data_IF_628271293597
#
_entry.id   IF_628271293597
#
_cell.length_a   1.000
_cell.length_b   1.000
_cell.length_c   1.000
_cell.angle_alpha   90.00
_cell.angle_beta   90.00
_cell.angle_gamma   90.00
#
_symmetry.space_group_name_H-M   'P 1'
#
loop_
_entity.id
_entity.type
_entity.pdbx_description
1 polymer ?
#
# COMPACT_ATOMS: atom_id res chain seq x y z
N UNK A 1 8.19 23.86 6.51
CA UNK A 1 7.92 23.11 5.42
C UNK A 1 7.18 21.75 5.79
N UNK A 2 6.44 21.92 6.11
CA UNK A 2 5.00 20.87 6.41
C UNK A 2 5.40 20.14 4.89
N UNK A 3 5.86 18.66 5.62
CA UNK A 3 5.40 17.89 4.43
C UNK A 3 4.53 17.38 3.85
N UNK A 4 4.06 17.67 3.26
CA UNK A 4 2.69 17.76 2.24
C UNK A 4 2.43 16.11 2.29
N UNK A 5 2.60 15.32 2.90
CA UNK A 5 2.70 13.58 3.00
C UNK A 5 2.16 13.40 4.02
N UNK A 6 1.28 14.41 4.95
CA UNK A 6 0.07 14.47 5.55
C UNK A 6 -1.13 13.95 5.69
N UNK A 7 -1.60 14.30 4.13
CA UNK A 7 -2.48 14.69 3.81
C UNK A 7 -3.50 13.48 3.34
N UNK A 8 -2.43 12.24 3.05
CA UNK A 8 -2.31 11.56 2.04
C UNK A 8 -2.77 9.69 3.40
N UNK A 9 -3.79 8.89 2.88
CA UNK A 9 -4.80 8.56 3.50
C UNK A 9 -3.61 7.04 4.00
N UNK A 10 -2.46 6.45 3.35
CA UNK A 10 -1.71 5.48 3.33
C UNK A 10 0.06 6.14 3.09
N UNK A 11 0.67 6.31 3.88
CA UNK A 11 2.01 6.94 3.64
C UNK A 11 2.54 5.79 2.99
N UNK A 12 3.63 5.77 2.16
CA UNK A 12 4.73 5.22 2.00
C UNK A 12 5.50 3.97 2.77
N UNK A 13 6.18 2.90 2.78
CA UNK A 13 6.80 2.19 3.70
C UNK A 13 6.26 0.67 3.61
N UNK A 14 6.98 0.17 4.58
CA UNK A 14 6.89 -1.42 4.93
C UNK A 14 5.68 -1.64 5.70
N UNK A 15 4.72 -2.21 5.19
CA UNK A 15 3.41 -2.74 6.00
C UNK A 15 3.36 -4.20 6.04
N UNK A 16 3.21 -4.61 7.13
CA UNK A 16 2.72 -6.11 7.74
C UNK A 16 1.39 -6.61 7.21
N UNK A 17 0.77 -7.44 6.50
CA UNK A 17 -0.28 -7.74 6.56
C UNK A 17 -0.34 -8.72 7.39
N UNK A 18 -1.80 -8.59 8.44
CA UNK A 18 -2.35 -9.87 9.02
C UNK A 18 -1.90 -11.31 9.09
N UNK A 19 -1.00 -11.59 7.87
CA UNK A 19 -1.06 -12.80 7.70
C UNK A 19 0.53 -13.39 7.74
N UNK A 20 1.43 -12.18 8.07
CA UNK A 20 2.62 -12.46 8.27
C UNK A 20 3.80 -11.98 7.22
N UNK A 21 2.75 -11.30 6.26
CA UNK A 21 3.76 -11.33 5.11
C UNK A 21 4.05 -9.47 5.03
N UNK A 22 5.54 -9.25 4.69
CA UNK A 22 5.53 -7.67 4.30
C UNK A 22 5.46 -7.49 3.35
N UNK A 23 5.10 -6.34 2.96
CA UNK A 23 4.69 -5.60 1.60
C UNK A 23 5.47 -4.00 1.40
N UNK A 24 5.68 -3.93 0.56
CA UNK A 24 6.28 -2.56 0.40
C UNK A 24 5.19 -1.57 0.11
N UNK A 25 4.63 -0.51 0.87
CA UNK A 25 3.76 0.21 -0.21
C UNK A 25 4.30 1.61 -0.72
N UNK A 26 4.26 1.58 -2.09
CA UNK A 26 5.30 2.61 -3.27
C UNK A 26 4.02 4.19 -3.03
N UNK A 27 2.90 4.04 -2.67
CA UNK A 27 1.79 5.44 -2.43
C UNK A 27 0.25 4.87 -2.69
N UNK A 28 -0.31 5.88 -2.94
CA UNK A 28 -1.80 5.55 -3.81
C UNK A 28 -1.80 5.89 -4.98
N UNK A 29 -2.60 5.46 -5.64
CA UNK A 29 -3.17 6.22 -7.51
C UNK A 29 -4.05 6.49 -7.39
N UNK A 30 -4.76 6.98 -8.67
CA UNK A 30 -6.45 7.37 -9.43
C UNK A 30 -6.23 6.23 -10.26
N UNK A 31 -7.54 6.04 -10.58
CA UNK A 31 -7.79 4.80 -11.61
C UNK A 31 -8.65 6.13 -12.38
N UNK A 32 -7.66 5.69 -14.06
CA UNK A 32 -8.51 6.58 -15.08
C UNK A 32 -8.92 5.85 -16.17
N UNK A 33 -10.19 6.61 -16.50
CA UNK A 33 -10.44 5.27 -17.49
C UNK A 33 -9.45 5.88 -19.12
N UNK A 34 -9.26 4.85 -19.89
CA UNK A 34 -8.37 4.56 -21.10
C UNK A 34 -9.52 5.33 -22.03
N UNK A 35 -10.01 6.48 -22.32
CA UNK A 35 -10.58 6.97 -22.77
C UNK A 35 -9.72 8.12 -23.53
N UNK A 36 -8.83 8.49 -23.24
CA UNK A 36 -8.24 9.55 -23.61
C UNK A 36 -8.47 11.31 -23.00
N UNK A 37 -9.63 10.95 -21.67
CA UNK A 37 -9.70 12.09 -20.93
C UNK A 37 -9.06 12.00 -19.30
N UNK A 38 -8.47 12.44 -18.39
CA UNK A 38 -7.72 12.26 -16.97
C UNK A 38 -8.99 12.40 -16.24
N UNK A 39 -9.87 12.21 -16.26
CA UNK A 39 -11.74 11.57 -15.41
C UNK A 39 -11.00 10.09 -14.51
N UNK A 40 -10.99 10.73 -12.76
CA UNK A 40 -10.74 9.66 -12.43
C UNK A 40 -12.50 9.31 -12.10
N UNK A 41 -11.89 7.36 -11.97
CA UNK A 41 -13.04 6.66 -12.07
C UNK A 41 -12.88 5.97 -10.85
N UNK A 42 -13.84 5.50 -9.81
CA UNK A 42 -13.68 4.82 -8.72
C UNK A 42 -13.13 5.53 -7.66
N UNK A 43 -12.85 4.44 -6.52
CA UNK A 43 -12.17 4.81 -5.27
C UNK A 43 -10.51 4.96 -5.65
N UNK A 44 -9.91 5.64 -5.03
CA UNK A 44 -8.45 6.14 -4.59
C UNK A 44 -8.27 4.11 -4.06
N UNK A 45 -6.62 4.16 -4.56
CA UNK A 45 -6.12 2.96 -4.89
C UNK A 45 -4.47 2.86 -3.59
N UNK A 46 -4.19 1.90 -3.23
CA UNK A 46 -3.05 1.74 -2.50
C UNK A 46 -1.94 0.89 -3.47
N UNK A 47 -1.02 1.41 -3.64
CA UNK A 47 -0.15 0.07 -4.87
C UNK A 47 1.05 0.04 -4.01
N UNK A 48 1.10 -1.52 -4.09
CA UNK A 48 2.37 -2.44 -2.84
C UNK A 48 2.72 -3.50 -3.81
N UNK A 49 3.71 -3.89 -3.39
CA UNK A 49 4.73 -4.98 -3.39
C UNK A 49 5.07 -5.61 -2.70
N UNK A 50 5.64 -7.19 -2.81
CA UNK A 50 5.89 -8.09 -1.86
C UNK A 50 7.09 -8.31 -1.96
N UNK A 51 7.78 -8.34 -0.14
CA UNK A 51 9.23 -8.56 -0.10
C UNK A 51 8.82 -9.62 0.05
N UNK A 52 8.70 -10.50 -0.62
CA UNK A 52 8.49 -12.29 -0.66
C UNK A 52 8.31 -12.50 -2.06
N UNK A 53 9.16 -14.01 -2.58
CA UNK A 53 9.21 -15.19 -3.85
C UNK A 53 7.33 -14.80 -3.57
N UNK A 54 6.66 -14.79 -4.21
CA UNK A 54 4.65 -15.11 -4.55
C UNK A 54 5.10 -16.77 -5.01
N UNK A 55 4.64 -17.77 -4.76
CA UNK A 55 5.08 -18.98 -5.39
C UNK A 55 3.60 -18.80 -6.57
N UNK A 56 3.08 -17.63 -6.92
CA UNK A 56 2.28 -17.83 -8.21
C UNK A 56 2.25 -16.67 -8.80
N UNK A 57 3.27 -15.82 -8.44
CA UNK A 57 3.47 -14.51 -9.83
C UNK A 57 4.83 -14.06 -9.30
N UNK A 58 5.88 -14.94 -8.47
CA UNK A 58 7.15 -14.61 -8.47
C UNK A 58 7.93 -13.63 -7.72
N UNK A 59 8.71 -12.84 -8.12
CA UNK A 59 9.58 -11.86 -7.25
C UNK A 59 8.57 -10.70 -7.46
N UNK A 60 8.43 -9.79 -6.16
CA UNK A 60 8.16 -8.37 -6.13
C UNK A 60 6.61 -8.22 -6.78
N UNK A 61 5.84 -8.72 -6.63
CA UNK A 61 4.74 -9.08 -6.92
C UNK A 61 3.57 -8.12 -6.83
N UNK A 62 3.42 -7.28 -7.49
CA UNK A 62 2.43 -5.90 -7.53
C UNK A 62 1.12 -5.99 -7.34
N UNK A 63 0.19 -5.24 -6.17
CA UNK A 63 -1.04 -5.44 -6.13
C UNK A 63 -1.59 -3.84 -6.33
N UNK A 64 -2.56 -3.72 -6.87
CA UNK A 64 -3.40 -2.51 -6.38
C UNK A 64 -4.99 -2.69 -5.45
N UNK A 65 -4.89 -1.78 -4.59
CA UNK A 65 -6.35 -2.51 -3.82
C UNK A 65 -6.64 -1.23 -3.26
N UNK A 66 -8.15 -1.20 -2.95
CA UNK A 66 -8.53 0.01 -2.56
C UNK A 66 -8.42 1.04 -1.46
N UNK A 67 -8.21 2.38 -1.32
CA UNK A 67 -7.94 2.51 0.15
C UNK A 67 -7.88 2.10 1.41
N UNK A 68 -9.83 2.21 0.78
CA UNK A 68 -10.67 1.95 2.25
C UNK A 68 -10.53 0.08 2.81
N UNK A 69 -10.31 -0.76 1.70
CA UNK A 69 -10.29 -2.52 1.65
C UNK A 69 -8.59 -2.11 2.53
N UNK A 70 -7.69 -1.13 2.32
CA UNK A 70 -6.42 -1.76 2.48
C UNK A 70 -6.18 -1.07 3.95
N UNK A 71 -7.23 0.02 4.51
CA UNK A 71 -7.01 0.45 6.01
C UNK A 71 -7.89 -0.05 7.01
N UNK A 72 -8.89 -0.90 6.68
CA UNK A 72 -10.08 -1.40 6.77
C UNK A 72 -9.53 -2.95 8.15
N UNK A 73 -10.20 -2.61 9.29
CA UNK A 73 -9.99 -3.71 10.24
C UNK A 73 -10.65 -5.37 9.80
N UNK A 74 -9.81 -6.33 10.31
CA UNK A 74 -10.36 -7.88 9.97
C UNK A 74 -10.24 -8.34 11.20
N UNK A 75 -11.64 -9.56 11.52
CA UNK A 75 -11.48 -10.27 12.28
C UNK A 75 -10.49 -11.19 12.37
N UNK A 76 -9.61 -11.78 12.95
CA UNK A 76 -8.72 -12.87 12.78
C UNK A 76 -8.86 -13.54 14.41
N UNK A 77 -9.18 -15.02 14.20
CA UNK A 77 -8.86 -15.32 15.24
C UNK A 77 -9.86 -15.05 16.89
N UNK A 78 -11.30 -14.25 16.31
CA UNK A 78 -11.90 -13.63 17.12
C UNK A 78 -11.41 -11.99 17.22
N UNK A 79 -10.34 -12.04 17.00
CA UNK A 79 -9.85 -10.05 17.32
C UNK A 79 -9.59 -9.33 16.06
N UNK A 80 -10.22 -8.32 16.31
CA UNK A 80 -10.11 -7.13 15.45
C UNK A 80 -8.88 -6.84 15.68
N UNK A 81 -8.17 -6.62 14.04
CA UNK A 81 -6.89 -6.12 13.92
C UNK A 81 -6.95 -5.33 12.49
N UNK A 82 -5.60 -4.61 12.20
CA UNK A 82 -6.29 -4.17 11.38
C UNK A 82 -5.36 -5.19 9.91
N UNK A 83 -6.00 -4.60 8.76
CA UNK A 83 -5.47 -5.71 7.45
C UNK A 83 -4.13 -5.34 7.16
N UNK A 84 -3.51 -4.26 7.28
CA UNK A 84 -2.11 -3.97 7.29
C UNK A 84 -1.51 -2.83 8.34
N UNK A 85 -0.25 -3.24 8.78
CA UNK A 85 -0.09 -2.50 9.87
C UNK A 85 1.44 -1.51 9.07
N UNK A 86 1.55 -0.47 9.18
CA UNK A 86 3.10 -0.07 8.87
C UNK A 86 3.77 -0.72 10.38
N UNK A 87 5.05 -0.62 9.64
CA UNK A 87 6.57 -1.28 10.50
C UNK A 87 7.43 -0.93 9.93
N UNK A 88 7.76 -0.32 8.91
CA UNK A 88 9.24 0.68 8.20
C UNK A 88 8.54 1.55 7.66
N UNK A 89 9.43 3.03 7.77
CA UNK A 89 9.23 3.97 7.18
C UNK A 89 10.11 3.92 6.01
N UNK A 90 9.83 4.54 4.78
CA UNK A 90 10.41 4.58 2.98
C UNK A 90 12.11 4.83 4.20
N UNK A 91 13.19 4.19 3.51
CA UNK A 91 14.60 4.24 3.77
C UNK A 91 14.30 6.08 3.12
N UNK A 92 14.79 6.86 3.95
CA UNK A 92 15.45 8.41 3.82
C UNK A 92 16.43 7.95 2.85
N UNK A 93 16.19 8.89 1.55
CA UNK A 93 16.84 8.72 0.44
C UNK A 93 18.60 8.95 0.15
N UNK A 94 19.04 9.41 1.91
CA UNK A 94 20.29 10.38 2.25
C UNK A 94 21.51 8.54 2.71
N UNK A 95 21.20 7.76 2.45
CA UNK A 95 22.20 6.64 2.23
C UNK A 95 22.89 6.05 1.01
N UNK A 96 23.01 6.81 -0.02
CA UNK A 96 24.05 6.28 -0.79
C UNK A 96 25.02 7.60 -1.00
N UNK A 97 25.97 7.56 -0.66
CA UNK A 97 27.30 7.98 -0.54
C UNK A 97 28.48 7.80 -1.35
#
# INVERSE_FOLDING_TARGET
>A
MSDSRDEWPVAPGVYEHFSGHHYQVDGIGHLVHGDGTDEVVGAQVVVYHALFTSPNYGEQATWVREVANFTEDVVVDGRTVPRFRLVGGVPSAEETR
#
